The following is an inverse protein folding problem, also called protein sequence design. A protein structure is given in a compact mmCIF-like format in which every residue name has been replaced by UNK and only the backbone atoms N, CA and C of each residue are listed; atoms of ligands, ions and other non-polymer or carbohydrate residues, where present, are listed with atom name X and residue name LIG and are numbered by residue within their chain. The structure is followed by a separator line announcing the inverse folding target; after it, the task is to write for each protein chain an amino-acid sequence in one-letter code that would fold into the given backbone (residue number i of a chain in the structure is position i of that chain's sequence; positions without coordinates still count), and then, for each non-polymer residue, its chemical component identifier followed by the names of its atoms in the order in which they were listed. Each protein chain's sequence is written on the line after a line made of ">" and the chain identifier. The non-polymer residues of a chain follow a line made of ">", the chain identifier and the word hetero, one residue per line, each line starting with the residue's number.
data_IF_740986085833
#
_entry.id   IF_740986085833
#
_cell.length_a   1.000
_cell.length_b   1.000
_cell.length_c   1.000
_cell.angle_alpha   90.00
_cell.angle_beta   90.00
_cell.angle_gamma   90.00
#
_symmetry.space_group_name_H-M   'P 1'
#
loop_
_entity.id
_entity.type
_entity.pdbx_description
1 polymer ?
#
# COMPACT_ATOMS: atom_id res chain seq x y z
N UNK A 1 16.52 -21.51 -34.97
CA UNK A 1 15.26 -22.79 -33.52
C UNK A 1 15.53 -21.84 -32.37
N UNK A 2 14.35 -21.32 -32.26
CA UNK A 2 14.52 -20.60 -31.39
C UNK A 2 13.96 -21.45 -29.77
N UNK A 3 14.04 -21.98 -28.89
CA UNK A 3 14.26 -22.58 -27.69
C UNK A 3 13.81 -21.83 -26.31
N UNK A 4 12.40 -21.51 -26.07
CA UNK A 4 12.16 -20.82 -25.49
C UNK A 4 12.35 -21.26 -23.69
N UNK A 5 13.72 -19.90 -23.03
CA UNK A 5 13.74 -20.29 -21.80
C UNK A 5 12.21 -20.78 -20.82
N UNK A 6 12.27 -22.17 -20.58
CA UNK A 6 11.77 -22.48 -18.95
C UNK A 6 11.65 -21.58 -18.06
N UNK A 7 10.78 -20.64 -17.78
CA UNK A 7 10.40 -20.06 -16.67
C UNK A 7 10.08 -21.18 -15.39
N UNK A 8 10.99 -20.83 -14.27
CA UNK A 8 11.65 -21.56 -12.93
C UNK A 8 10.12 -21.55 -12.69
N UNK A 9 8.78 -22.50 -12.82
CA UNK A 9 8.08 -22.31 -11.99
C UNK A 9 7.23 -24.09 -12.24
N UNK A 10 7.53 -24.23 -10.99
CA UNK A 10 6.74 -25.73 -10.87
C UNK A 10 5.29 -25.52 -11.32
N UNK A 11 4.26 -26.88 -11.81
CA UNK A 11 3.58 -26.83 -12.49
C UNK A 11 2.45 -26.59 -11.30
N UNK A 12 2.25 -25.38 -11.47
CA UNK A 12 1.04 -24.42 -10.18
C UNK A 12 1.50 -23.24 -9.79
N UNK A 13 3.13 -23.12 -10.25
CA UNK A 13 3.28 -21.63 -9.54
C UNK A 13 2.77 -21.03 -10.31
N UNK A 14 1.62 -19.56 -9.72
CA UNK A 14 0.82 -18.67 -10.62
C UNK A 14 1.99 -17.52 -10.11
N UNK A 15 2.62 -16.39 -11.56
CA UNK A 15 2.93 -15.55 -11.38
C UNK A 15 2.24 -14.51 -10.29
N UNK A 16 2.90 -13.87 -9.67
CA UNK A 16 2.36 -12.63 -8.81
C UNK A 16 2.35 -11.61 -9.29
N UNK A 17 1.69 -10.32 -8.83
CA UNK A 17 1.38 -8.92 -9.85
C UNK A 17 2.51 -8.61 -10.00
N UNK A 18 2.63 -7.76 -11.09
CA UNK A 18 4.00 -6.95 -11.53
C UNK A 18 4.17 -5.41 -10.77
N UNK A 19 5.40 -5.13 -10.86
CA UNK A 19 6.08 -4.26 -9.77
C UNK A 19 4.72 -2.85 -9.88
N UNK A 20 4.89 -2.68 -11.44
CA UNK A 20 4.18 -1.16 -11.67
C UNK A 20 2.46 -1.60 -11.11
N UNK A 21 1.61 -2.75 -11.49
CA UNK A 21 0.64 -2.32 -10.53
C UNK A 21 0.24 -2.56 -9.24
N UNK A 22 2.03 -3.10 -8.67
CA UNK A 22 1.76 -2.74 -7.31
C UNK A 22 2.02 -1.23 -6.44
N UNK A 23 2.89 -0.41 -7.63
CA UNK A 23 3.01 1.08 -7.75
C UNK A 23 1.62 1.79 -7.88
N UNK A 24 0.72 1.57 -8.67
CA UNK A 24 -0.42 2.08 -9.46
C UNK A 24 -1.23 1.84 -8.26
N UNK A 25 -1.37 0.38 -7.13
CA UNK A 25 -1.97 0.47 -6.62
C UNK A 25 -1.65 1.26 -4.81
N UNK A 26 -0.45 1.67 -4.69
CA UNK A 26 0.62 2.33 -3.89
C UNK A 26 -0.17 3.46 -3.95
N UNK A 27 -0.49 3.91 -5.40
CA UNK A 27 -0.29 5.51 -5.25
C UNK A 27 -2.11 5.85 -5.37
N UNK A 28 -2.74 4.65 -6.03
CA UNK A 28 -4.13 4.82 -5.70
C UNK A 28 -4.62 5.16 -3.95
N UNK A 29 -3.74 4.04 -3.36
CA UNK A 29 -3.93 4.23 -1.69
C UNK A 29 -4.08 5.52 -1.47
N UNK A 30 -2.90 6.21 -1.81
CA UNK A 30 -2.31 7.69 -1.28
C UNK A 30 -2.88 8.73 -1.84
N UNK A 31 -4.01 8.37 -2.99
CA UNK A 31 -5.13 9.37 -3.98
C UNK A 31 -6.00 9.49 -2.56
N UNK A 32 -6.61 8.21 -2.03
CA UNK A 32 -7.88 7.84 -1.55
C UNK A 32 -7.42 8.27 0.05
N UNK A 33 -6.24 8.48 0.61
CA UNK A 33 -6.05 9.28 1.97
C UNK A 33 -6.22 10.47 2.33
N UNK A 34 -5.72 11.47 0.75
CA UNK A 34 -5.96 12.75 0.44
C UNK A 34 -6.97 13.03 0.33
N UNK A 35 -8.07 12.49 -0.67
CA UNK A 35 -9.40 12.25 -0.19
C UNK A 35 -10.06 12.74 0.77
N UNK A 36 -9.95 11.55 1.49
CA UNK A 36 -10.67 11.50 3.19
C UNK A 36 -10.26 12.64 3.81
N UNK A 37 -9.03 13.03 3.78
CA UNK A 37 -8.45 13.98 4.39
C UNK A 37 -8.66 15.39 4.06
N UNK A 38 -9.06 15.49 2.82
CA UNK A 38 -9.62 16.88 2.16
C UNK A 38 -11.09 16.83 2.99
N UNK A 39 -12.33 15.57 2.90
CA UNK A 39 -13.51 15.84 3.46
C UNK A 39 -13.58 16.21 4.62
N UNK A 40 -12.50 15.63 5.63
CA UNK A 40 -12.23 16.00 7.00
C UNK A 40 -11.73 17.39 6.71
N UNK A 41 -11.04 18.02 6.23
CA UNK A 41 -10.80 19.05 6.44
C UNK A 41 -12.48 19.96 6.13
N UNK A 42 -13.10 19.85 5.34
CA UNK A 42 -14.41 20.42 4.55
C UNK A 42 -15.32 20.65 6.13
N UNK A 43 -15.46 18.88 6.73
CA UNK A 43 -16.38 18.69 7.70
C UNK A 43 -15.60 19.44 8.60
N UNK A 44 -14.24 19.72 9.26
CA UNK A 44 -13.74 20.72 10.32
C UNK A 44 -14.63 22.60 10.10
N UNK A 45 -14.25 22.42 9.18
CA UNK A 45 -15.59 24.06 8.34
C UNK A 45 -16.46 24.10 9.51
N UNK A 46 -17.38 22.98 9.37
CA UNK A 46 -18.54 23.55 10.20
C UNK A 46 -18.59 23.60 11.47
N UNK A 47 -17.29 23.57 12.15
CA UNK A 47 -17.02 23.94 14.05
C UNK A 47 -17.16 25.32 13.57
N UNK A 48 -17.25 26.70 12.37
CA UNK A 48 -17.25 27.93 12.86
C UNK A 48 -18.35 27.85 12.26
N UNK A 49 -19.56 27.63 12.39
CA UNK A 49 -21.05 27.94 11.86
C UNK A 49 -21.72 28.49 13.39
N UNK A 50 -22.12 30.00 13.34
CA UNK A 50 -22.30 30.75 14.67
C UNK A 50 -23.53 29.74 15.31
N UNK A 51 -23.97 28.63 15.37
CA UNK A 51 -25.00 27.58 16.22
C UNK A 51 -24.99 27.50 17.72
N UNK A 52 -25.52 28.31 18.29
CA UNK A 52 -25.76 28.37 20.06
C UNK A 52 -26.59 27.72 20.13
N UNK A 53 -26.77 26.29 20.43
CA UNK A 53 -28.21 25.42 20.87
C UNK A 53 -27.32 24.25 21.63
N UNK A 54 -28.18 23.28 22.97
CA UNK A 54 -27.42 22.46 22.97
C UNK A 54 -27.69 21.49 22.20
N UNK A 55 -28.08 21.24 20.95
CA UNK A 55 -28.24 20.25 19.69
C UNK A 55 -27.17 20.81 19.04
N UNK A 56 -26.45 21.77 18.97
CA UNK A 56 -24.95 22.32 18.56
C UNK A 56 -24.02 21.77 19.43
N UNK A 57 -23.95 21.99 21.01
CA UNK A 57 -22.51 20.85 21.63
C UNK A 57 -22.89 19.56 20.79
N UNK A 58 -23.88 18.92 20.92
CA UNK A 58 -23.67 17.46 20.79
C UNK A 58 -23.39 16.96 19.14
N UNK A 59 -23.79 18.32 18.15
CA UNK A 59 -22.76 18.14 16.68
C UNK A 59 -21.60 17.96 16.41
N UNK A 60 -21.00 19.25 17.46
CA UNK A 60 -19.56 19.41 17.89
C UNK A 60 -19.01 18.85 18.35
N UNK A 61 -19.14 17.86 19.21
CA UNK A 61 -18.87 16.71 20.44
C UNK A 61 -18.52 15.40 19.21
N UNK A 62 -19.51 15.38 18.23
CA UNK A 62 -19.78 14.37 17.55
C UNK A 62 -18.72 14.26 16.16
N UNK A 63 -18.72 15.27 15.73
CA UNK A 63 -18.21 16.10 14.66
C UNK A 63 -16.48 15.96 14.89
N UNK A 64 -16.10 16.09 16.79
CA UNK A 64 -14.53 16.16 17.10
C UNK A 64 -14.23 14.51 16.71
N UNK A 65 -15.29 13.28 17.33
CA UNK A 65 -14.60 11.99 17.53
C UNK A 65 -14.96 11.54 16.16
N UNK A 66 -15.64 12.29 15.24
CA UNK A 66 -15.98 11.49 13.74
C UNK A 66 -14.43 12.01 13.08
N UNK A 67 -13.68 13.47 13.06
CA UNK A 67 -12.96 13.78 12.77
C UNK A 67 -11.69 12.66 13.27
N UNK A 68 -11.72 12.88 14.72
CA UNK A 68 -10.71 12.14 14.93
C UNK A 68 -10.64 10.17 14.48
N UNK A 69 -11.75 9.82 14.16
CA UNK A 69 -11.89 8.22 13.72
C UNK A 69 -11.10 8.82 12.09
N UNK A 70 -11.63 9.44 11.15
CA UNK A 70 -11.33 9.74 9.82
C UNK A 70 -9.86 9.86 9.99
N UNK A 71 -9.15 10.55 10.95
CA UNK A 71 -7.65 10.63 11.15
C UNK A 71 -6.85 9.27 11.25
N UNK A 72 -7.38 8.57 11.98
CA UNK A 72 -7.19 7.20 12.27
C UNK A 72 -6.82 6.19 10.83
N UNK A 73 -8.16 6.50 10.18
CA UNK A 73 -8.43 5.65 8.84
C UNK A 73 -7.34 6.46 7.92
N UNK A 74 -6.81 7.81 7.97
CA UNK A 74 -5.91 8.00 6.99
C UNK A 74 -4.90 7.59 7.40
N UNK A 75 -4.30 7.48 8.30
CA UNK A 75 -3.18 7.22 8.71
C UNK A 75 -2.74 5.68 8.49
N UNK A 76 -4.06 4.70 8.83
CA UNK A 76 -3.97 3.20 8.03
C UNK A 76 -3.61 3.13 6.88
N UNK A 77 -4.68 4.23 5.97
CA UNK A 77 -3.84 3.91 4.71
C UNK A 77 -2.94 4.19 4.03
N UNK A 78 -2.17 5.73 4.38
CA UNK A 78 -0.91 5.86 4.32
C UNK A 78 0.08 4.93 4.71
N UNK A 79 0.20 4.13 5.57
CA UNK A 79 0.73 3.13 6.18
C UNK A 79 0.64 1.70 4.98
N UNK A 80 0.15 1.70 4.66
CA UNK A 80 -0.30 0.85 3.15
C UNK A 80 -0.14 0.90 2.28
N UNK A 81 -0.36 2.17 2.10
CA UNK A 81 0.71 2.46 1.00
C UNK A 81 1.54 2.52 1.05
N UNK A 82 2.52 2.74 1.83
CA UNK A 82 4.02 2.98 2.04
C UNK A 82 4.61 1.62 2.40
N UNK A 83 3.74 0.28 2.80
CA UNK A 83 3.99 -1.06 3.05
C UNK A 83 3.88 -1.58 1.03
N UNK A 84 3.05 -1.25 1.08
CA UNK A 84 2.50 -1.90 -0.71
C UNK A 84 3.74 -1.04 -1.66
N UNK A 85 4.04 0.29 -1.05
CA UNK A 85 5.39 0.87 -2.30
C UNK A 85 6.81 -0.11 -1.97
N UNK A 86 6.94 -0.47 -0.76
CA UNK A 86 8.13 -0.61 -0.57
C UNK A 86 8.20 -2.48 -0.51
N UNK A 87 7.10 -3.12 -0.95
CA UNK A 87 6.97 -4.36 -1.43
C UNK A 87 7.41 -4.51 -2.80
N UNK A 88 6.64 -3.61 -3.75
CA UNK A 88 7.22 -3.09 -5.40
C UNK A 88 8.40 -3.10 -5.92
N UNK A 89 9.34 -2.11 -4.49
CA UNK A 89 10.41 -1.76 -4.38
C UNK A 89 11.17 -3.30 -4.55
N UNK A 90 10.99 -3.61 -3.68
CA UNK A 90 11.49 -5.41 -3.31
C UNK A 90 11.62 -6.07 -4.27
N UNK A 91 10.26 -6.36 -5.44
CA UNK A 91 10.02 -6.84 -6.44
C UNK A 91 10.77 -6.50 -7.34
N UNK A 92 10.65 -5.44 -7.39
CA UNK A 92 11.61 -4.69 -8.41
C UNK A 92 12.94 -4.95 -8.66
N UNK A 93 13.99 -4.72 -7.18
CA UNK A 93 15.05 -5.65 -7.17
C UNK A 93 15.31 -6.77 -6.92
N UNK A 94 14.71 -7.87 -6.82
CA UNK A 94 14.22 -9.04 -6.59
C UNK A 94 14.80 -9.32 -8.22
N UNK A 95 13.41 -9.32 -9.09
CA UNK A 95 13.40 -9.47 -10.59
C UNK A 95 15.10 -9.12 -11.44
N UNK A 96 15.50 -7.49 -11.07
CA UNK A 96 16.89 -6.68 -11.37
C UNK A 96 18.02 -8.27 -10.38
N UNK A 97 17.62 -8.22 -9.80
CA UNK A 97 19.21 -10.26 -9.25
C UNK A 97 18.87 -11.42 -10.11
N UNK A 98 17.48 -11.79 -10.24
CA UNK A 98 17.68 -12.82 -11.31
C UNK A 98 18.29 -12.45 -12.88
N UNK A 99 17.86 -11.46 -13.26
CA UNK A 99 18.48 -10.98 -14.26
C UNK A 99 20.07 -11.11 -14.36
N UNK A 100 20.76 -11.26 -13.90
CA UNK A 100 21.73 -11.14 -13.79
C UNK A 100 22.95 -13.06 -13.52
N UNK A 101 22.42 -13.85 -14.36
CA UNK A 101 23.26 -14.57 -14.99
C UNK A 101 24.75 -14.01 -15.68
N UNK A 102 25.80 -14.81 -14.79
CA UNK A 102 26.77 -14.72 -14.88
C UNK A 102 27.66 -13.89 -14.72
N UNK A 103 28.80 -14.16 -12.99
CA UNK A 103 30.07 -14.31 -12.95
C UNK A 103 29.82 -14.52 -12.08
N UNK A 104 30.85 -16.12 -11.46
CA UNK A 104 31.79 -16.33 -10.62
C UNK A 104 30.82 -17.86 -9.78
N UNK A 105 31.28 -18.64 -10.66
CA UNK A 105 31.32 -20.12 -8.99
C UNK A 105 30.66 -20.84 -8.72
N UNK A 106 30.46 -22.18 -8.78
CA UNK A 106 29.15 -22.91 -7.88
C UNK A 106 29.00 -22.81 -6.40
N UNK A 107 28.27 -21.84 -6.03
CA UNK A 107 27.83 -21.99 -4.61
C UNK A 107 26.21 -22.01 -4.57
N UNK A 108 25.96 -23.25 -4.47
CA UNK A 108 24.62 -23.59 -3.83
C UNK A 108 23.96 -22.82 -2.06
N UNK A 109 22.90 -21.97 -2.86
CA UNK A 109 22.44 -21.07 -2.66
C UNK A 109 21.08 -20.42 -2.56
N UNK A 110 20.04 -21.07 -3.03
CA UNK A 110 18.64 -20.70 -3.05
C UNK A 110 17.84 -20.82 -2.23
N UNK A 111 17.69 -18.37 -1.67
CA UNK A 111 16.80 -18.55 -0.23
C UNK A 111 15.54 -19.40 -0.96
N UNK A 112 15.27 -20.63 0.16
CA UNK A 112 14.04 -21.27 -0.16
C UNK A 112 13.30 -19.96 1.40
N UNK A 113 12.07 -19.50 0.80
CA UNK A 113 10.91 -19.04 1.32
C UNK A 113 10.40 -20.00 2.08
N UNK A 114 10.34 -20.21 3.70
CA UNK A 114 9.54 -20.97 4.12
C UNK A 114 8.69 -20.43 5.08
N UNK A 115 7.37 -20.68 5.39
CA UNK A 115 6.46 -20.00 5.95
C UNK A 115 6.24 -20.51 7.66
N UNK A 116 5.67 -19.70 8.24
CA UNK A 116 5.87 -19.76 9.63
C UNK A 116 4.75 -20.59 10.16
N UNK A 117 4.77 -21.72 10.84
CA UNK A 117 3.50 -22.35 11.90
C UNK A 117 2.94 -21.49 12.97
#
# INVERSE_FOLDING_TARGET
>A
MAGAGDFLGGPGARAGPPPDAVAALAQRLAGIAADIEGLRLQLGQLVSVDWKSPAAAAFRDALTERNMAILAVVRAIENAADETRSYGLFLSTSAQSCLRPGLDGPHTGGIVWVPPR
#
